data_IF_004364633067
#
_entry.id   IF_004364633067
#
_cell.length_a   1.000
_cell.length_b   1.000
_cell.length_c   1.000
_cell.angle_alpha   90.00
_cell.angle_beta   90.00
_cell.angle_gamma   90.00
#
_symmetry.space_group_name_H-M   'P 1'
#
loop_
_entity.id
_entity.type
_entity.pdbx_description
1 polymer ?
#
# COMPACT_ATOMS: atom_id res chain seq x y z
N UNK A 1 17.52 12.15 -5.51
CA UNK A 1 17.66 11.17 -4.87
C UNK A 1 16.50 11.70 -3.42
N UNK A 2 16.84 12.67 -2.89
CA UNK A 2 15.05 13.75 -1.90
C UNK A 2 14.21 13.37 -2.38
N UNK A 3 13.53 13.61 -3.46
CA UNK A 3 12.22 12.67 -3.80
C UNK A 3 11.82 11.82 -4.05
N UNK A 4 13.23 10.84 -4.42
CA UNK A 4 12.55 9.25 -4.63
C UNK A 4 12.73 8.99 -2.52
N UNK A 5 13.50 9.27 -1.62
CA UNK A 5 13.42 9.21 -0.58
C UNK A 5 12.14 9.76 -0.03
N UNK A 6 11.59 10.69 0.31
CA UNK A 6 10.05 11.07 0.25
C UNK A 6 9.21 10.48 -0.38
N UNK A 7 8.97 9.81 -1.50
CA UNK A 7 8.13 9.32 -1.78
C UNK A 7 7.86 7.97 -1.20
N UNK A 8 9.09 7.38 -1.00
CA UNK A 8 9.56 6.10 -0.41
C UNK A 8 9.04 6.17 1.49
N UNK A 9 9.17 7.33 2.04
CA UNK A 9 8.49 7.59 3.11
C UNK A 9 7.27 7.67 2.96
N UNK A 10 6.17 8.30 2.51
CA UNK A 10 4.90 8.37 1.74
C UNK A 10 4.39 6.84 1.38
N UNK A 11 5.08 6.07 0.61
CA UNK A 11 4.89 4.77 1.03
C UNK A 11 4.40 3.75 2.55
N UNK A 12 5.67 4.21 3.39
CA UNK A 12 5.15 3.57 4.65
C UNK A 12 4.01 4.72 5.56
N UNK A 13 4.09 5.86 5.24
CA UNK A 13 2.93 6.39 5.75
C UNK A 13 1.28 6.01 4.98
N UNK A 14 1.19 5.47 4.02
CA UNK A 14 0.54 5.07 3.18
C UNK A 14 -0.09 3.88 3.72
N UNK A 15 0.77 3.22 4.08
CA UNK A 15 0.89 1.46 4.52
C UNK A 15 -0.08 2.06 6.16
N UNK A 16 0.68 2.35 6.87
CA UNK A 16 0.16 2.82 8.46
C UNK A 16 -1.33 3.68 8.27
N UNK A 17 -1.24 4.69 7.55
CA UNK A 17 -2.90 5.11 7.33
C UNK A 17 -3.94 4.13 6.94
N UNK A 18 -3.66 3.53 5.65
CA UNK A 18 -4.65 2.18 5.19
C UNK A 18 -4.56 1.17 5.92
N UNK A 19 -3.62 0.78 6.94
CA UNK A 19 -3.90 -0.69 7.58
C UNK A 19 -5.25 0.34 9.19
N UNK A 20 -4.59 1.38 9.57
CA UNK A 20 -5.49 2.03 10.64
C UNK A 20 -6.79 2.10 10.14
N UNK A 21 -6.80 2.63 8.88
CA UNK A 21 -8.17 3.04 8.27
C UNK A 21 -9.11 1.70 7.80
N UNK A 22 -8.55 0.56 7.50
CA UNK A 22 -9.38 -0.75 7.48
C UNK A 22 -10.51 -1.26 7.84
N UNK A 23 -10.50 -0.94 9.35
CA UNK A 23 -12.10 -1.07 9.85
C UNK A 23 -13.34 -0.28 10.05
N UNK A 24 -12.84 0.40 9.33
CA UNK A 24 -13.56 1.78 8.55
C UNK A 24 -15.33 1.36 8.01
N UNK A 25 -16.29 1.66 8.26
CA UNK A 25 -17.57 0.56 8.16
C UNK A 25 -18.79 2.06 7.72
N UNK A 26 -19.01 1.38 6.76
CA UNK A 26 -20.21 2.09 6.21
C UNK A 26 -22.05 1.71 6.55
N UNK A 27 -22.12 2.31 7.73
CA UNK A 27 -23.83 1.73 8.69
C UNK A 27 -22.71 0.39 9.28
N UNK A 28 -23.35 -0.64 9.36
CA UNK A 28 -23.03 -1.77 10.15
C UNK A 28 -21.90 -2.67 9.14
N UNK A 29 -21.72 -2.44 7.59
CA UNK A 29 -20.89 -3.51 6.95
C UNK A 29 -19.37 -2.66 6.89
N UNK A 30 -18.73 -3.72 7.66
CA UNK A 30 -17.37 -3.11 6.83
C UNK A 30 -16.75 -3.12 5.87
N UNK A 31 -16.22 -1.95 5.49
CA UNK A 31 -16.08 -1.87 4.12
C UNK A 31 -14.68 -0.81 3.77
N UNK A 32 -13.98 -1.73 2.83
CA UNK A 32 -12.16 -1.37 2.93
C UNK A 32 -11.49 -0.23 1.82
N UNK A 33 -12.13 1.02 2.27
CA UNK A 33 -12.39 2.43 1.72
C UNK A 33 -10.43 2.44 1.72
N UNK A 34 -10.23 2.10 2.67
CA UNK A 34 -8.68 2.77 2.89
C UNK A 34 -8.13 1.49 2.04
N UNK A 35 -8.08 0.38 1.62
CA UNK A 35 -7.53 -0.29 0.81
C UNK A 35 -7.64 0.02 -1.01
N UNK A 36 -8.16 0.67 -0.60
CA UNK A 36 -9.05 1.42 -2.20
C UNK A 36 -8.15 2.24 -2.55
N UNK A 37 -8.08 3.19 -1.60
CA UNK A 37 -7.25 4.79 -1.35
C UNK A 37 -5.76 4.33 -1.24
N UNK A 38 -5.29 3.30 -1.11
CA UNK A 38 -3.88 2.83 -0.81
C UNK A 38 -3.58 2.11 -2.30
N UNK A 39 -4.49 1.93 -2.66
CA UNK A 39 -4.10 1.69 -4.58
C UNK A 39 -3.69 3.08 -4.82
N UNK A 40 -4.80 3.54 -5.16
CA UNK A 40 -4.89 5.06 -5.69
C UNK A 40 -3.73 5.58 -5.18
N UNK A 41 -3.02 5.74 -4.60
CA UNK A 41 -1.98 6.60 -3.40
C UNK A 41 -0.81 6.09 -3.99
N UNK A 42 -0.48 4.64 -4.11
CA UNK A 42 0.72 3.81 -4.19
C UNK A 42 0.69 4.25 -6.11
N UNK A 43 -0.25 3.88 -6.81
CA UNK A 43 -0.04 4.45 -8.32
C UNK A 43 0.11 5.67 -8.42
N UNK A 44 -0.35 7.08 -7.35
CA UNK A 44 -0.05 8.15 -7.63
C UNK A 44 1.80 8.27 -7.66
N UNK A 45 2.34 7.60 -6.10
CA UNK A 45 3.66 7.91 -5.62
C UNK A 45 4.14 6.73 -6.45
N UNK A 46 3.98 6.06 -7.46
CA UNK A 46 5.04 5.04 -8.31
C UNK A 46 5.19 6.04 -9.56
N UNK A 47 3.90 6.45 -10.06
CA UNK A 47 3.52 7.22 -11.47
C UNK A 47 4.53 8.71 -10.76
N UNK A 48 4.57 9.47 -9.94
CA UNK A 48 5.58 10.66 -9.66
C UNK A 48 7.18 10.15 -9.39
N UNK A 49 7.31 8.50 -9.01
CA UNK A 49 8.64 7.99 -8.94
C UNK A 49 9.17 8.20 -10.64
N UNK A 50 8.75 7.67 -11.90
CA UNK A 50 8.88 7.63 -12.84
C UNK A 50 9.39 8.80 -13.96
N UNK A 51 9.00 9.78 -13.12
CA UNK A 51 9.67 11.33 -13.56
C UNK A 51 10.73 11.12 -13.12
N UNK A 52 11.35 10.77 -12.16
CA UNK A 52 12.53 10.96 -11.43
C UNK A 52 13.74 9.49 -11.47
N UNK A 53 13.46 8.69 -12.19
CA UNK A 53 14.50 7.77 -12.40
C UNK A 53 13.70 6.74 -13.93
N UNK A 54 14.86 6.25 -14.56
CA UNK A 54 14.72 5.64 -15.83
C UNK A 54 14.65 4.08 -15.26
N UNK A 55 14.86 3.73 -14.04
CA UNK A 55 14.85 2.27 -13.35
C UNK A 55 13.56 2.16 -12.72
N UNK A 56 12.68 1.01 -13.61
CA UNK A 56 11.70 0.36 -13.25
C UNK A 56 11.28 0.11 -11.34
N UNK A 57 12.54 -0.60 -11.22
CA UNK A 57 12.91 -1.26 -10.32
C UNK A 57 13.10 -0.14 -8.98
N UNK A 58 13.92 1.15 -9.23
CA UNK A 58 13.62 2.10 -8.44
C UNK A 58 12.31 3.30 -8.30
N UNK A 59 11.46 3.09 -9.35
CA UNK A 59 10.18 3.82 -9.55
C UNK A 59 9.80 3.12 -8.78
N UNK A 60 9.56 1.51 -8.51
CA UNK A 60 8.52 0.95 -7.51
C UNK A 60 9.06 1.30 -5.89
N UNK A 61 10.04 1.95 -5.57
CA UNK A 61 10.32 2.16 -4.23
C UNK A 61 9.30 2.45 -3.06
N UNK A 62 8.26 3.29 -3.50
CA UNK A 62 7.23 3.49 -2.69
C UNK A 62 6.61 2.50 -2.54
N UNK A 63 5.86 1.42 -3.41
CA UNK A 63 5.40 0.07 -3.42
C UNK A 63 5.90 -0.85 -2.79
N UNK A 64 7.18 -0.77 -2.42
CA UNK A 64 8.26 -2.10 -1.69
C UNK A 64 8.18 -1.38 -0.13
N UNK A 65 8.53 -0.20 0.74
CA UNK A 65 8.11 0.47 1.39
C UNK A 65 6.92 0.44 2.04
N UNK A 66 6.08 0.50 1.17
CA UNK A 66 4.47 0.14 1.34
C UNK A 66 4.52 -1.10 1.70
N UNK A 67 4.83 -2.44 0.61
CA UNK A 67 4.69 -3.67 0.95
C UNK A 67 5.33 -4.14 2.70
N UNK A 68 6.53 -3.84 2.79
CA UNK A 68 7.60 -4.21 4.04
C UNK A 68 6.98 -3.39 4.95
N UNK A 69 6.23 -2.32 5.07
CA UNK A 69 5.53 -2.00 6.37
C UNK A 69 4.20 -2.87 6.65
N UNK A 70 3.64 -3.20 5.39
CA UNK A 70 1.87 -3.93 5.76
C UNK A 70 2.69 -5.17 5.98
N UNK A 71 3.79 -5.83 5.42
CA UNK A 71 4.30 -6.84 6.02
C UNK A 71 4.57 -6.69 7.34
N UNK A 72 5.37 -6.03 7.77
CA UNK A 72 5.92 -5.91 9.03
C UNK A 72 4.16 -5.50 10.39
N UNK A 73 3.75 -5.13 9.55
CA UNK A 73 2.06 -5.09 10.46
C UNK A 73 1.43 -6.03 10.46
N UNK A 74 2.02 -7.18 9.68
CA UNK A 74 1.65 -8.83 9.94
C UNK A 74 1.99 -9.61 11.16
N UNK A 75 3.03 -8.73 11.66
CA UNK A 75 3.87 -9.64 12.80
C UNK A 75 3.17 -9.05 14.06
N UNK A 76 2.67 -10.14 14.96
CA UNK A 76 1.84 -10.00 15.82
C UNK A 76 2.88 -8.53 16.49
N UNK A 77 1.60 -8.01 17.70
CA UNK A 77 2.47 -7.30 18.64
C UNK A 77 2.40 -8.25 19.98
N UNK A 78 2.76 -7.53 21.32
CA UNK A 78 3.38 -7.72 22.53
C UNK A 78 1.73 -8.56 22.45
N UNK A 79 1.46 -9.51 23.54
CA UNK A 79 0.66 -10.11 23.77
C UNK A 79 -0.47 -10.92 22.84
N UNK A 80 -0.25 -11.73 21.97
CA UNK A 80 -0.44 -11.61 20.82
C UNK A 80 -1.32 -10.48 19.54
N UNK A 81 -1.13 -9.76 20.24
CA UNK A 81 -2.24 -8.51 19.58
C UNK A 81 -1.64 -8.57 17.94
N UNK A 82 -2.64 -8.62 17.03
CA UNK A 82 -3.06 -8.32 15.79
C UNK A 82 -3.51 -6.90 14.88
N UNK A 83 -2.48 -6.79 14.91
CA UNK A 83 -2.97 -5.47 13.32
C UNK A 83 -4.44 -5.53 12.98
N UNK A 84 -4.26 -6.68 11.81
CA UNK A 84 -5.22 -7.33 11.10
C UNK A 84 -6.46 -8.47 11.65
N UNK A 85 -6.68 -8.23 12.75
CA UNK A 85 -7.43 -9.33 13.59
C UNK A 85 -8.62 -8.83 13.48
N UNK A 86 -9.25 -8.78 12.30
CA UNK A 86 -10.73 -8.37 12.24
C UNK A 86 -12.02 -10.19 12.04
N UNK A 87 -12.78 -9.84 11.94
CA UNK A 87 -14.08 -10.75 11.85
C UNK A 87 -14.59 -10.65 10.13
N UNK A 88 -14.74 -11.73 10.07
CA UNK A 88 -15.40 -11.62 8.31
C UNK A 88 -14.70 -11.42 6.90
N UNK A 89 -14.86 -10.58 6.70
CA UNK A 89 -14.27 -10.03 5.22
C UNK A 89 -12.76 -9.35 6.13
N UNK A 90 -12.75 -9.19 6.95
CA UNK A 90 -11.77 -8.46 7.78
C UNK A 90 -10.98 -9.36 8.55
N UNK A 91 -11.18 -10.83 8.10
CA UNK A 91 -10.08 -11.94 8.79
C UNK A 91 -9.05 -11.87 7.52
N UNK A 92 -9.55 -11.36 6.09
CA UNK A 92 -8.58 -11.65 5.05
C UNK A 92 -8.66 -10.06 4.60
N UNK A 93 -8.03 -8.96 5.77
CA UNK A 93 -7.85 -7.91 5.62
C UNK A 93 -6.45 -7.34 5.32
N UNK A 94 -5.61 -7.84 5.93
CA UNK A 94 -4.09 -7.73 5.09
C UNK A 94 -4.07 -8.76 3.53
N UNK A 95 -4.23 -9.61 3.15
CA UNK A 95 -4.55 -9.71 1.67
C UNK A 95 -5.52 -8.74 0.72
N UNK A 96 -6.67 -8.42 1.71
CA UNK A 96 -7.27 -7.29 0.83
C UNK A 96 -6.44 -6.25 0.50
N UNK A 97 -5.92 -5.86 1.82
CA UNK A 97 -4.74 -4.46 1.50
C UNK A 97 -3.94 -4.70 0.38
N UNK A 98 -3.24 -6.02 0.70
CA UNK A 98 -2.09 -6.33 -0.65
C UNK A 98 -2.73 -6.01 -1.94
N UNK A 99 -3.52 -6.68 -2.25
CA UNK A 99 -4.00 -6.87 -3.31
C UNK A 99 -4.46 -5.75 -4.32
N UNK A 100 -5.42 -4.90 -3.26
CA UNK A 100 -6.17 -3.36 -3.45
C UNK A 100 -5.08 -2.63 -3.76
N UNK A 101 -3.87 -2.25 -2.88
CA UNK A 101 -2.70 -1.63 -2.36
C UNK A 101 -1.83 -1.73 -3.99
N UNK A 102 -1.40 -2.53 -4.50
CA UNK A 102 -0.40 -3.10 -5.03
C UNK A 102 -1.29 -3.04 -6.52
N UNK A 103 -2.36 -3.58 -7.07
CA UNK A 103 -2.79 -3.63 -8.11
C UNK A 103 -2.55 -2.29 -9.20
N UNK A 104 -3.09 -1.01 -8.80
CA UNK A 104 -3.05 -0.15 -9.57
C UNK A 104 -1.65 0.31 -9.76
N UNK A 105 -0.70 0.34 -8.94
CA UNK A 105 0.15 0.47 -9.36
C UNK A 105 1.05 -0.28 -10.29
N UNK A 106 0.64 -1.54 -9.93
CA UNK A 106 1.52 -2.63 -10.73
C UNK A 106 1.16 -1.60 -12.48
N UNK A 107 -0.05 -1.91 -12.25
CA UNK A 107 -0.62 -1.50 -13.53
C UNK A 107 -0.02 -0.37 -14.44
N UNK A 108 0.99 0.60 -13.50
CA UNK A 108 1.06 1.98 -13.82
C UNK A 108 2.52 1.83 -13.96
N UNK A 109 3.55 1.35 -13.11
CA UNK A 109 4.79 -0.04 -13.76
C UNK A 109 4.50 -0.73 -15.03
N UNK A 110 3.51 -1.10 -15.01
CA UNK A 110 3.54 -2.10 -16.51
C UNK A 110 3.42 -1.24 -17.74
N UNK A 111 2.50 -0.16 -17.56
CA UNK A 111 2.51 0.63 -18.82
C UNK A 111 3.75 1.24 -18.82
N UNK A 112 4.38 1.74 -17.93
CA UNK A 112 6.24 2.45 -17.94
C UNK A 112 6.77 2.09 -18.49
N UNK A 113 6.70 0.89 -18.15
CA UNK A 113 7.70 -0.32 -19.37
C UNK A 113 7.60 -0.41 -20.70
N UNK A 114 6.31 -0.52 -21.38
CA UNK A 114 5.97 -0.78 -22.33
C UNK A 114 6.03 0.39 -22.93
N UNK A 115 6.67 1.19 -22.91
CA UNK A 115 6.99 2.94 -23.66
C UNK A 115 8.45 3.42 -23.94
N UNK A 116 8.90 2.61 -22.88
CA UNK A 116 10.56 2.34 -22.73
C UNK A 116 11.10 1.39 -23.67
#
# INVERSE_FOLDING_TARGET
MAVLTLLAIDGVLCAIASAFFLPLRLGSVPFPISALLAGLVNAALVWAATHWTTSPRVAALPLWTWLLTVGLMTLGGPGDDLIFGGAGVLEFAALLLIVLGTLPPAAVLRAYVKRT
#
